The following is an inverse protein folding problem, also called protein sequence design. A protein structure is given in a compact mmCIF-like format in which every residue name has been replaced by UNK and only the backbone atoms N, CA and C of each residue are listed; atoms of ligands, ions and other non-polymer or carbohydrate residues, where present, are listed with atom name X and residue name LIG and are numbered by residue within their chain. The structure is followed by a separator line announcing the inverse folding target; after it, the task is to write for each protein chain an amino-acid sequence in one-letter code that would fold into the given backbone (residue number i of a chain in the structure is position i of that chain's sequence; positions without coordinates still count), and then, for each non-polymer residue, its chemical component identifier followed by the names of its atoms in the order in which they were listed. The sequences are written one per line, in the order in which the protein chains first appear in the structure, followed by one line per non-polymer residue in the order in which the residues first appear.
data_IF_992516045413
#
_entry.id   IF_992516045413
#
_cell.length_a   1.000
_cell.length_b   1.000
_cell.length_c   1.000
_cell.angle_alpha   90.00
_cell.angle_beta   90.00
_cell.angle_gamma   90.00
#
_symmetry.space_group_name_H-M   'P 1'
#
loop_
_entity.id
_entity.type
_entity.pdbx_description
1 polymer ?
#
# COMPACT_ATOMS: atom_id res chain seq x y z
N UNK A 1 -20.40 19.11 18.16
CA UNK A 1 -20.09 17.84 18.43
C UNK A 1 -19.19 17.92 17.33
N UNK A 2 -17.95 17.49 17.19
CA UNK A 2 -16.95 17.32 15.95
C UNK A 2 -17.12 16.04 15.64
N UNK A 3 -17.45 15.53 14.12
CA UNK A 3 -17.21 14.36 13.72
C UNK A 3 -15.73 13.96 13.06
N UNK A 4 -15.39 12.74 13.47
CA UNK A 4 -13.87 12.37 13.02
C UNK A 4 -14.02 11.51 12.69
N UNK A 5 -12.96 11.19 11.44
CA UNK A 5 -12.69 9.77 10.85
C UNK A 5 -11.45 9.13 11.44
N UNK A 6 -11.64 8.32 12.24
CA UNK A 6 -10.60 6.88 12.70
C UNK A 6 -9.83 6.85 11.88
N UNK A 7 -8.40 7.12 11.60
CA UNK A 7 -7.19 6.06 11.21
C UNK A 7 -6.53 5.39 12.48
N UNK A 8 -7.34 3.80 11.98
CA UNK A 8 -6.77 2.99 13.19
C UNK A 8 -5.38 2.35 12.88
N UNK A 9 -4.29 2.03 13.99
CA UNK A 9 -2.97 2.02 13.62
C UNK A 9 -3.10 0.25 14.04
N UNK A 10 -2.75 -0.79 13.49
CA UNK A 10 -2.17 -2.20 13.66
C UNK A 10 -0.57 -2.29 14.10
N UNK A 11 -0.01 -2.33 15.50
CA UNK A 11 1.01 -2.93 15.85
C UNK A 11 1.79 -0.95 15.25
N UNK A 12 2.61 -1.45 14.30
CA UNK A 12 3.40 -0.13 13.85
C UNK A 12 2.73 0.56 12.40
N UNK A 13 1.70 -0.38 11.87
CA UNK A 13 0.98 0.44 10.40
C UNK A 13 -0.10 0.97 10.69
N UNK A 14 -0.57 1.49 9.22
CA UNK A 14 -2.11 2.04 9.27
C UNK A 14 -2.76 0.75 9.11
N UNK A 15 -3.89 0.26 9.84
CA UNK A 15 -4.52 -0.62 9.92
C UNK A 15 -6.24 -0.14 9.57
N UNK A 16 -7.25 -1.21 9.94
CA UNK A 16 -8.67 -1.37 9.67
C UNK A 16 -9.50 -0.70 8.71
N UNK A 17 -10.30 -0.28 8.70
CA UNK A 17 -10.62 0.70 7.61
C UNK A 17 -10.05 1.37 6.03
N UNK A 18 -9.14 2.13 6.92
CA UNK A 18 -8.51 2.83 6.19
C UNK A 18 -7.15 2.06 5.36
N UNK A 19 -6.51 1.34 6.26
CA UNK A 19 -5.31 0.65 5.58
C UNK A 19 -5.97 -0.32 4.71
N UNK A 20 -7.52 -0.97 4.91
CA UNK A 20 -7.99 -1.45 3.36
C UNK A 20 -8.85 -1.07 2.44
N UNK A 21 -9.08 0.38 2.27
CA UNK A 21 -9.02 1.69 1.15
C UNK A 21 -7.75 1.93 1.04
N UNK A 22 -6.71 1.88 1.47
CA UNK A 22 -5.82 2.12 0.95
C UNK A 22 -5.02 0.82 -0.18
N UNK A 23 -4.92 -0.65 0.41
CA UNK A 23 -4.92 -1.19 -0.42
C UNK A 23 -6.00 -1.70 -1.61
N UNK A 24 -7.12 -1.14 -1.72
CA UNK A 24 -7.92 -1.41 -2.89
C UNK A 24 -7.45 -0.13 -3.97
N UNK A 25 -7.45 1.08 -3.63
CA UNK A 25 -7.21 2.28 -3.83
C UNK A 25 -5.64 1.79 -4.95
N UNK A 26 -4.44 1.69 -4.22
CA UNK A 26 -3.69 0.86 -5.01
C UNK A 26 -3.26 -0.12 -5.37
N UNK A 27 -4.28 -1.21 -5.80
CA UNK A 27 -4.52 -2.25 -6.38
C UNK A 27 -5.49 -2.12 -7.71
N UNK A 28 -6.33 -0.99 -7.77
CA UNK A 28 -6.82 0.03 -8.76
C UNK A 28 -6.24 1.00 -9.60
N UNK A 29 -5.48 1.85 -8.86
CA UNK A 29 -4.52 2.17 -9.19
C UNK A 29 -3.45 1.40 -10.42
N UNK A 30 -3.16 0.24 -9.85
CA UNK A 30 -1.62 -0.51 -10.49
C UNK A 30 -1.03 0.04 -9.64
N UNK A 31 -0.63 0.67 -8.66
CA UNK A 31 0.89 0.99 -7.58
C UNK A 31 1.19 -0.42 -6.88
N UNK A 32 0.38 -1.23 -6.75
CA UNK A 32 0.49 -2.59 -6.21
C UNK A 32 -0.05 -3.46 -7.23
N UNK A 33 0.50 -4.74 -7.45
CA UNK A 33 -0.24 -6.10 -7.82
C UNK A 33 0.49 -7.36 -7.12
N UNK A 34 -0.58 -8.59 -7.54
CA UNK A 34 0.17 -9.58 -7.54
C UNK A 34 0.70 -10.40 -8.57
N UNK A 35 1.47 -11.43 -8.27
CA UNK A 35 2.37 -12.02 -9.63
C UNK A 35 1.46 -13.28 -10.19
N UNK A 36 0.72 -13.70 -9.14
CA UNK A 36 -0.84 -14.78 -9.18
C UNK A 36 -1.73 -14.52 -8.11
N UNK A 37 -2.96 -14.49 -8.80
CA UNK A 37 -4.19 -13.98 -8.16
C UNK A 37 -4.24 -14.88 -6.71
N UNK A 38 -3.38 -16.09 -6.56
CA UNK A 38 -4.14 -16.90 -5.30
C UNK A 38 -2.74 -16.37 -3.92
N UNK A 39 -1.65 -15.13 -4.71
CA UNK A 39 -0.34 -14.99 -4.09
C UNK A 39 -1.15 -14.17 -2.76
N UNK A 40 -0.06 -14.09 -1.73
CA UNK A 40 -0.57 -13.41 -0.73
C UNK A 40 -0.11 -12.19 -0.75
N UNK A 41 1.10 -12.02 -0.84
CA UNK A 41 2.21 -10.82 -1.15
C UNK A 41 1.37 -10.07 -2.38
N UNK A 42 1.32 -8.87 -2.04
CA UNK A 42 1.46 -7.66 -3.11
C UNK A 42 3.26 -7.27 -3.64
N UNK A 43 3.80 -6.96 -4.64
CA UNK A 43 4.86 -6.27 -4.86
C UNK A 43 4.32 -4.97 -5.72
N UNK A 44 5.51 -4.45 -5.68
CA UNK A 44 4.83 -2.70 -6.11
C UNK A 44 5.47 -2.81 -7.26
N UNK A 45 4.74 -2.16 -8.61
CA UNK A 45 4.79 -2.34 -9.87
C UNK A 45 6.08 -0.92 -10.47
N UNK A 46 6.46 -1.00 -11.16
CA UNK A 46 6.99 0.12 -11.98
C UNK A 46 6.54 0.84 -12.07
N UNK A 47 4.95 1.53 -12.11
CA UNK A 47 4.08 2.91 -11.93
C UNK A 47 3.87 2.88 -10.15
N UNK A 48 3.96 1.80 -9.58
CA UNK A 48 3.79 2.04 -8.26
C UNK A 48 5.21 3.09 -7.38
N UNK A 49 6.58 2.14 -8.18
CA UNK A 49 7.65 2.80 -7.41
C UNK A 49 7.58 4.43 -7.96
N UNK A 50 7.33 4.97 -9.31
CA UNK A 50 7.65 6.21 -9.74
C UNK A 50 6.36 7.13 -8.64
N UNK A 51 5.15 6.30 -8.25
CA UNK A 51 3.99 7.07 -8.05
C UNK A 51 4.37 7.54 -6.76
N UNK A 52 4.43 6.06 -5.69
CA UNK A 52 4.87 6.47 -4.23
C UNK A 52 6.00 7.11 -4.10
N UNK A 53 6.86 7.31 -4.99
CA UNK A 53 8.08 8.16 -4.82
C UNK A 53 7.46 9.86 -5.08
N UNK A 54 6.61 10.42 -5.84
CA UNK A 54 5.96 11.02 -6.03
C UNK A 54 5.25 11.73 -4.57
N UNK A 55 4.44 11.04 -3.77
CA UNK A 55 3.67 10.68 -3.10
C UNK A 55 4.59 11.11 -1.75
N UNK A 56 5.57 11.00 -1.77
CA UNK A 56 7.13 11.22 -1.05
C UNK A 56 7.14 10.35 0.28
N UNK A 57 6.69 8.59 -0.54
CA UNK A 57 7.43 7.49 0.06
C UNK A 57 8.49 7.25 -0.33
N UNK A 58 9.73 7.16 0.70
CA UNK A 58 10.98 6.52 -0.04
C UNK A 58 10.84 5.29 -0.23
N UNK A 59 11.01 4.47 -1.36
CA UNK A 59 11.41 2.77 -1.52
C UNK A 59 12.35 2.27 -1.43
N UNK A 60 13.67 3.49 -0.92
CA UNK A 60 14.55 2.73 -0.92
C UNK A 60 14.88 1.99 0.53
N UNK A 61 13.94 2.07 1.38
CA UNK A 61 14.02 1.73 2.89
C UNK A 61 13.48 0.17 2.53
N UNK A 62 12.51 -0.27 1.03
CA UNK A 62 12.19 -1.60 1.32
C UNK A 62 13.25 -2.55 0.49
N UNK A 63 13.75 -3.39 0.99
CA UNK A 63 14.42 -4.23 0.06
C UNK A 63 13.72 -4.83 -0.93
N UNK A 64 14.76 -5.27 -2.03
CA UNK A 64 14.26 -5.91 -3.08
C UNK A 64 14.40 -6.90 -2.99
N UNK A 65 12.90 -8.18 -2.80
CA UNK A 65 12.87 -9.76 -3.00
C UNK A 65 12.57 -10.25 -4.10
N UNK A 66 13.46 -11.48 -4.71
CA UNK A 66 13.01 -12.46 -5.86
C UNK A 66 11.86 -12.50 -5.50
N UNK A 67 10.77 -12.33 -6.05
CA UNK A 67 9.72 -12.86 -6.31
C UNK A 67 9.48 -14.15 -6.96
#
# INVERSE_FOLDING_TARGET
MTLIKPAKVCFEHIGGKLGNLLLEAFVEKGWIAKVNPDDKHYYITDIGQEEFTKFGIDLSLIKSEKI
#
